data_IF_627294796918
#
_entry.id   IF_627294796918
#
_cell.length_a   1.000
_cell.length_b   1.000
_cell.length_c   1.000
_cell.angle_alpha   90.00
_cell.angle_beta   90.00
_cell.angle_gamma   90.00
#
_symmetry.space_group_name_H-M   'P 1'
#
loop_
_entity.id
_entity.type
_entity.pdbx_description
1 polymer ?
#
# COMPACT_ATOMS: atom_id res chain seq x y z
N UNK A 1 17.38 17.16 -26.42
CA UNK A 1 17.04 16.25 -26.18
C UNK A 1 16.49 15.80 -24.75
N UNK A 2 14.97 16.34 -24.39
CA UNK A 2 14.86 15.68 -22.79
C UNK A 2 15.30 14.33 -22.60
N UNK A 3 16.08 13.90 -21.92
CA UNK A 3 16.11 11.91 -21.57
C UNK A 3 14.56 11.82 -21.13
N UNK A 4 13.70 10.85 -21.58
CA UNK A 4 12.65 10.30 -21.03
C UNK A 4 13.24 9.18 -19.72
N UNK A 5 12.45 9.72 -18.63
CA UNK A 5 12.27 8.85 -17.28
C UNK A 5 11.52 7.19 -17.59
N UNK A 6 12.40 6.36 -17.71
CA UNK A 6 11.98 4.72 -17.42
C UNK A 6 11.28 4.38 -16.31
N UNK A 7 9.72 3.97 -16.32
CA UNK A 7 9.65 3.18 -15.57
C UNK A 7 9.20 1.61 -15.11
N UNK A 8 9.66 1.23 -13.68
CA UNK A 8 9.40 -0.61 -14.02
C UNK A 8 8.23 -0.76 -12.77
N UNK A 9 7.32 -1.14 -13.67
CA UNK A 9 6.46 -2.08 -12.81
C UNK A 9 6.34 -3.54 -12.26
N UNK A 10 7.24 -3.92 -12.26
CA UNK A 10 7.82 -5.60 -11.84
C UNK A 10 9.00 -5.25 -11.67
N UNK A 11 9.31 -4.99 -10.26
CA UNK A 11 10.89 -5.32 -9.93
C UNK A 11 11.33 -6.85 -9.67
N UNK A 12 10.28 -7.43 -9.41
CA UNK A 12 10.74 -8.68 -9.18
C UNK A 12 9.22 -10.00 -9.83
N UNK A 13 9.68 -11.07 -9.93
CA UNK A 13 8.28 -12.30 -10.05
C UNK A 13 7.51 -12.79 -9.13
N UNK A 14 6.13 -12.65 -9.36
CA UNK A 14 5.31 -12.82 -7.92
C UNK A 14 5.22 -13.91 -7.77
N UNK A 15 5.07 -14.80 -8.57
CA UNK A 15 5.46 -16.21 -8.32
C UNK A 15 6.37 -17.23 -7.45
N UNK A 16 7.87 -16.21 -7.67
CA UNK A 16 8.69 -16.66 -7.40
C UNK A 16 8.86 -15.99 -6.32
N UNK A 17 8.35 -14.82 -5.72
CA UNK A 17 8.58 -14.27 -4.83
C UNK A 17 7.52 -14.98 -3.30
N UNK A 18 6.19 -15.13 -4.04
CA UNK A 18 5.39 -16.30 -3.38
C UNK A 18 6.44 -17.25 -2.65
N UNK A 19 6.66 -17.93 -3.51
CA UNK A 19 7.58 -19.26 -3.38
C UNK A 19 8.64 -19.46 -2.03
N UNK A 20 9.40 -17.89 -2.28
CA UNK A 20 10.19 -17.69 -1.28
C UNK A 20 9.60 -17.60 0.13
N UNK A 21 8.76 -16.86 0.24
CA UNK A 21 8.01 -16.58 1.51
C UNK A 21 7.39 -17.79 1.97
N UNK A 22 6.58 -18.46 1.47
CA UNK A 22 5.84 -19.66 1.38
C UNK A 22 6.72 -20.87 1.89
N UNK A 23 8.01 -21.06 1.52
CA UNK A 23 8.77 -21.90 2.43
C UNK A 23 9.77 -21.22 3.05
N UNK A 24 9.63 -19.89 3.19
CA UNK A 24 10.65 -19.36 4.80
C UNK A 24 10.00 -20.21 6.20
N UNK A 25 10.61 -20.97 6.61
CA UNK A 25 9.93 -21.33 8.32
C UNK A 25 9.67 -20.48 9.27
N UNK A 26 10.65 -19.35 9.16
CA UNK A 26 10.44 -18.12 10.00
C UNK A 26 9.61 -17.44 9.78
N UNK A 27 8.79 -17.18 8.09
CA UNK A 27 7.03 -16.25 8.25
C UNK A 27 6.26 -17.57 8.28
N UNK A 28 6.35 -18.74 9.32
CA UNK A 28 4.89 -19.44 8.95
C UNK A 28 3.95 -19.35 10.13
N UNK A 29 4.46 -17.94 10.50
CA UNK A 29 3.54 -17.48 11.60
C UNK A 29 2.67 -16.64 10.74
N UNK A 30 2.86 -15.72 9.64
CA UNK A 30 1.97 -15.19 8.40
C UNK A 30 0.79 -16.21 8.25
N UNK A 31 0.49 -17.44 8.08
CA UNK A 31 -0.27 -18.12 7.34
C UNK A 31 -1.08 -19.01 8.48
N UNK A 32 -0.56 -18.62 9.69
CA UNK A 32 -1.36 -19.45 11.04
C UNK A 32 -3.18 -18.44 11.12
N UNK A 33 -4.02 -19.28 11.54
CA UNK A 33 -5.44 -18.46 12.00
C UNK A 33 -4.70 -17.62 12.57
N UNK A 34 -5.42 -16.71 12.66
CA UNK A 34 -5.83 -15.44 13.54
C UNK A 34 -6.01 -15.92 14.80
N UNK A 35 -5.61 -16.29 16.01
CA UNK A 35 -6.46 -16.70 17.04
C UNK A 35 -7.29 -15.27 18.23
N UNK A 36 -8.25 -15.27 18.08
CA UNK A 36 -8.39 -13.84 18.90
C UNK A 36 -8.39 -14.59 20.09
N UNK A 37 -7.92 -15.90 20.55
CA UNK A 37 -7.65 -16.07 21.87
C UNK A 37 -6.12 -15.21 22.37
N UNK A 38 -4.85 -15.24 21.44
CA UNK A 38 -4.10 -14.89 21.73
C UNK A 38 -3.82 -13.99 21.02
N UNK A 39 -4.72 -13.42 20.26
CA UNK A 39 -4.29 -11.78 19.72
C UNK A 39 -3.24 -11.10 19.99
N UNK A 40 -2.23 -10.66 19.26
CA UNK A 40 -1.18 -9.91 19.18
C UNK A 40 -2.40 -8.92 19.37
N UNK A 41 -2.29 -8.06 20.30
CA UNK A 41 -3.13 -6.71 20.29
C UNK A 41 -2.37 -5.95 19.12
N UNK A 42 -3.55 -5.70 18.34
CA UNK A 42 -3.09 -4.25 17.56
C UNK A 42 -3.75 -3.18 18.46
N UNK A 43 -3.93 -3.53 19.76
CA UNK A 43 -4.01 -2.77 21.29
C UNK A 43 -2.41 -2.65 21.74
N UNK A 44 -1.42 -2.91 21.46
CA UNK A 44 -0.02 -3.16 21.87
C UNK A 44 0.18 -1.89 22.47
N UNK A 45 0.70 -1.32 23.19
CA UNK A 45 0.50 0.56 23.63
C UNK A 45 1.72 1.44 22.71
N UNK A 46 2.62 0.11 22.06
CA UNK A 46 3.21 0.73 20.82
C UNK A 46 2.51 1.24 19.80
N UNK A 47 1.56 0.63 19.68
CA UNK A 47 0.32 0.66 18.23
C UNK A 47 -0.19 1.63 18.30
N UNK A 48 -0.34 1.69 19.60
CA UNK A 48 -1.61 2.92 20.13
C UNK A 48 -0.78 4.23 19.80
N UNK A 49 0.56 4.07 20.67
CA UNK A 49 1.02 5.60 20.29
C UNK A 49 1.19 5.81 18.77
N UNK A 50 1.62 4.78 17.77
CA UNK A 50 2.44 4.87 16.55
C UNK A 50 0.55 5.51 15.90
N UNK A 51 -0.65 4.84 15.78
CA UNK A 51 -1.91 4.96 15.63
C UNK A 51 -2.34 6.87 16.20
N UNK A 52 -1.97 6.93 17.63
CA UNK A 52 -2.75 8.22 17.77
C UNK A 52 -1.39 9.37 17.44
N UNK A 53 -0.17 9.13 16.89
CA UNK A 53 0.62 10.20 16.17
C UNK A 53 0.33 10.68 14.98
N UNK A 54 -0.05 8.95 14.13
CA UNK A 54 -0.59 9.18 12.30
C UNK A 54 -2.21 10.22 12.84
N UNK A 55 -2.90 9.93 13.63
CA UNK A 55 -4.44 10.55 13.96
C UNK A 55 -4.24 12.41 14.04
N UNK A 56 -2.81 12.24 15.12
CA UNK A 56 -2.93 13.75 15.08
C UNK A 56 -1.57 14.67 13.98
N UNK A 57 -1.09 13.87 13.30
CA UNK A 57 -0.50 14.29 12.22
C UNK A 57 -1.49 14.78 10.84
N UNK A 58 -2.30 13.85 10.52
CA UNK A 58 -3.60 13.72 9.83
C UNK A 58 -4.33 14.92 10.24
N UNK A 59 -4.94 15.30 11.62
CA UNK A 59 -5.50 15.94 12.02
C UNK A 59 -4.99 17.58 11.68
N UNK A 60 -3.56 17.89 11.93
CA UNK A 60 -2.79 19.06 11.83
C UNK A 60 -2.51 19.32 10.12
N UNK A 61 -2.96 18.76 9.23
CA UNK A 61 -2.70 18.49 7.83
C UNK A 61 -4.07 18.06 7.73
N UNK A 62 -5.12 18.66 7.89
CA UNK A 62 -6.91 18.28 7.20
C UNK A 62 -6.81 19.29 6.07
N UNK A 63 -6.24 20.11 5.82
CA UNK A 63 -6.66 21.12 4.38
C UNK A 63 -6.08 19.87 3.25
N UNK A 64 -5.35 19.10 3.42
CA UNK A 64 -4.96 18.54 2.19
C UNK A 64 -3.60 18.98 1.47
N UNK A 65 -3.71 20.42 1.44
CA UNK A 65 -2.60 21.25 0.79
C UNK A 65 -1.10 20.18 0.59
N UNK A 66 -0.85 19.60 1.68
CA UNK A 66 0.48 18.68 1.38
C UNK A 66 0.30 17.49 0.43
N UNK A 67 -0.79 16.92 0.66
CA UNK A 67 -0.98 15.90 -0.41
C UNK A 67 -1.20 16.41 -1.63
N UNK A 68 -0.55 15.53 -2.41
CA UNK A 68 -0.70 15.89 -3.87
C UNK A 68 -0.58 14.86 -4.80
N UNK A 69 -1.23 14.76 -5.67
CA UNK A 69 -1.78 13.75 -6.37
C UNK A 69 -0.65 13.14 -6.72
N UNK A 70 -0.69 11.35 -7.13
CA UNK A 70 0.55 10.63 -7.87
C UNK A 70 0.20 10.49 -9.32
N UNK A 71 0.16 11.40 -9.93
CA UNK A 71 -0.18 11.27 -11.08
C UNK A 71 0.97 10.27 -12.36
N UNK A 72 2.08 10.41 -11.28
CA UNK A 72 3.09 9.06 -12.28
C UNK A 72 2.71 8.53 -12.18
N UNK A 73 1.80 7.45 -11.22
CA UNK A 73 1.29 6.24 -11.48
C UNK A 73 0.74 6.18 -12.44
N UNK A 74 -0.44 6.75 -13.33
CA UNK A 74 -0.69 6.11 -14.22
C UNK A 74 0.67 5.63 -15.67
N UNK A 75 1.73 6.70 -15.28
CA UNK A 75 2.30 6.81 -16.27
C UNK A 75 3.73 4.91 -16.39
N UNK A 76 3.42 4.66 -14.78
CA UNK A 76 4.25 3.79 -13.87
C UNK A 76 3.54 2.73 -14.35
N UNK A 77 2.18 2.49 -13.88
CA UNK A 77 1.52 1.32 -14.08
C UNK A 77 0.26 1.65 -15.18
N UNK A 78 0.35 1.71 -16.49
CA UNK A 78 -0.30 1.84 -17.15
C UNK A 78 -1.77 1.10 -17.12
N UNK A 79 -2.00 0.03 -16.90
CA UNK A 79 -2.59 -0.91 -16.52
C UNK A 79 -3.87 -0.25 -15.89
N UNK A 80 -3.42 0.69 -14.80
CA UNK A 80 -4.74 1.09 -13.94
C UNK A 80 -5.38 1.99 -14.65
N UNK A 81 -5.09 2.79 -16.03
CA UNK A 81 -5.65 3.27 -16.72
C UNK A 81 -6.65 2.57 -17.82
N UNK A 82 -6.42 1.66 -18.35
CA UNK A 82 -7.66 0.68 -18.93
C UNK A 82 -9.15 0.46 -18.48
N UNK A 83 -9.43 1.31 -18.97
CA UNK A 83 -11.01 0.93 -18.58
C UNK A 83 -12.21 -0.34 -18.97
N UNK A 84 -11.14 -1.24 -19.64
CA UNK A 84 -12.34 -2.20 -20.61
C UNK A 84 -12.46 -3.11 -19.39
N UNK A 85 -12.04 -3.88 -17.85
CA UNK A 85 -12.47 -4.60 -17.26
C UNK A 85 -12.84 -4.01 -15.75
N UNK A 86 -13.86 -4.62 -14.90
CA UNK A 86 -13.83 -4.51 -13.68
C UNK A 86 -12.41 -4.88 -12.95
N UNK A 87 -11.62 -3.79 -12.12
CA UNK A 87 -10.89 -4.02 -11.48
C UNK A 87 -10.60 -4.13 -10.16
N UNK A 88 -10.52 -4.82 -9.48
CA UNK A 88 -9.89 -4.50 -7.63
C UNK A 88 -8.68 -4.38 -7.21
N UNK A 89 -8.17 -2.98 -6.98
CA UNK A 89 -7.03 -2.39 -6.18
C UNK A 89 -7.17 -1.91 -4.97
N UNK A 90 -5.93 -2.59 -3.76
CA UNK A 90 -5.82 -2.52 -2.51
C UNK A 90 -4.52 -1.80 -2.46
N UNK A 91 -4.98 -0.50 -2.11
CA UNK A 91 -3.43 0.27 -1.62
C UNK A 91 -3.35 0.36 0.01
N UNK A 92 -2.26 -0.78 0.22
CA UNK A 92 -1.92 -0.81 1.64
C UNK A 92 -1.16 0.10 2.33
N UNK A 93 -1.21 0.87 3.47
CA UNK A 93 -0.95 2.25 3.68
C UNK A 93 -1.25 3.33 3.30
N UNK A 94 -2.30 3.20 2.64
CA UNK A 94 -3.23 4.44 1.65
C UNK A 94 -2.74 5.97 2.12
N UNK A 95 -2.63 5.46 4.05
CA UNK A 95 -2.43 6.95 4.67
C UNK A 95 -4.11 8.01 4.06
N UNK A 96 -3.80 9.26 3.57
CA UNK A 96 -4.95 9.81 3.11
C UNK A 96 -5.53 9.26 2.11
N UNK A 97 -4.99 8.67 1.54
CA UNK A 97 -5.58 8.18 0.10
C UNK A 97 -5.68 9.11 -1.17
N UNK A 98 -4.39 10.04 -1.46
CA UNK A 98 -4.70 10.51 -2.56
C UNK A 98 -4.41 10.07 -3.71
N UNK A 99 -3.78 8.69 -3.62
CA UNK A 99 -3.37 7.99 -4.76
C UNK A 99 -4.53 7.19 -5.43
N UNK A 100 -5.61 7.75 -4.78
CA UNK A 100 -6.91 6.72 -5.64
C UNK A 100 -7.09 7.62 -6.45
N UNK A 101 -7.05 8.99 -6.51
CA UNK A 101 -7.83 10.02 -7.40
C UNK A 101 -7.26 9.96 -9.05
N UNK A 102 -6.09 9.69 -9.37
CA UNK A 102 -5.96 9.47 -10.24
C UNK A 102 -6.25 8.47 -10.98
N UNK A 103 -6.71 7.12 -10.43
CA UNK A 103 -7.39 5.62 -10.76
C UNK A 103 -8.64 5.87 -11.08
N UNK A 104 -9.37 6.81 -10.06
CA UNK A 104 -10.94 7.08 -9.62
C UNK A 104 -11.48 7.94 -11.16
N UNK A 105 -10.14 8.77 -11.83
CA UNK A 105 -11.10 9.72 -12.73
C UNK A 105 -10.91 9.39 -13.95
#
# INVERSE_FOLDING_TARGET
MSKETKYYSKDFDWDQLRQEIENDPSLEYHFLAFDNQNGIPCSSPFWQEDSEAWSQFHTRHCTGKFFKERRYLLKEFPELASSNEYRKVLEVGCGNGSTALPILR
#
